data_IF_103797529064
#
_entry.id   IF_103797529064
#
_cell.length_a   1.000
_cell.length_b   1.000
_cell.length_c   1.000
_cell.angle_alpha   90.00
_cell.angle_beta   90.00
_cell.angle_gamma   90.00
#
_symmetry.space_group_name_H-M   'P 1'
#
loop_
_entity.id
_entity.type
_entity.pdbx_description
1 polymer ?
#
# COMPACT_ATOMS: atom_id res chain seq x y z
N UNK A 1 27.22 -11.81 -1.46
CA UNK A 1 26.05 -12.89 -0.88
C UNK A 1 27.09 -14.05 0.13
N UNK A 2 27.07 -14.79 -0.38
CA UNK A 2 28.27 -16.31 -0.96
C UNK A 2 28.67 -16.51 0.82
N UNK A 3 29.71 -15.68 0.54
CA UNK A 3 30.85 -15.00 1.62
C UNK A 3 30.27 -14.99 2.96
N UNK A 4 28.87 -14.82 3.19
CA UNK A 4 28.67 -14.31 4.69
C UNK A 4 27.58 -15.34 4.59
N UNK A 5 27.00 -15.93 4.16
CA UNK A 5 26.01 -17.29 3.65
C UNK A 5 26.07 -18.22 5.29
N UNK A 6 25.41 -18.46 6.04
CA UNK A 6 24.73 -18.87 7.21
C UNK A 6 23.65 -19.79 7.33
N UNK A 7 24.15 -21.20 7.46
CA UNK A 7 22.97 -21.94 7.02
C UNK A 7 21.84 -22.08 8.39
N UNK A 8 22.40 -21.94 9.55
CA UNK A 8 21.29 -21.51 10.67
C UNK A 8 20.86 -20.71 10.88
N UNK A 9 20.59 -19.68 10.32
CA UNK A 9 20.10 -17.83 10.05
C UNK A 9 19.33 -17.75 8.97
N UNK A 10 18.84 -16.45 9.20
CA UNK A 10 18.31 -16.10 7.88
C UNK A 10 18.90 -15.41 7.36
N UNK A 11 19.24 -15.13 6.01
CA UNK A 11 20.00 -14.89 5.18
C UNK A 11 19.14 -13.29 4.53
N UNK A 12 19.97 -12.35 4.59
CA UNK A 12 19.71 -11.25 3.91
C UNK A 12 20.54 -10.33 3.66
N UNK A 13 20.05 -9.43 2.02
CA UNK A 13 20.93 -8.35 1.14
C UNK A 13 19.98 -7.90 1.51
N UNK A 14 20.54 -6.47 2.36
CA UNK A 14 19.71 -5.11 2.53
C UNK A 14 20.10 -4.01 1.17
N UNK A 15 19.78 -3.77 0.19
CA UNK A 15 20.26 -2.54 -0.78
C UNK A 15 19.43 -1.53 -0.74
N UNK A 16 20.27 -0.07 -0.06
CA UNK A 16 20.05 0.88 -0.43
C UNK A 16 20.35 1.38 -1.77
N UNK A 17 19.20 1.68 -2.68
CA UNK A 17 19.71 2.56 -3.80
C UNK A 17 18.78 3.57 -4.72
N UNK A 18 19.07 4.69 -5.29
CA UNK A 18 18.17 4.57 -6.23
C UNK A 18 17.36 4.14 -7.76
N UNK A 19 18.08 2.73 -7.44
CA UNK A 19 17.42 2.31 -8.96
C UNK A 19 17.68 2.67 -10.16
N UNK A 20 18.88 3.38 -10.25
CA UNK A 20 18.98 4.06 -11.56
C UNK A 20 20.84 3.51 -12.40
N UNK A 21 20.18 1.79 -12.38
CA UNK A 21 20.73 0.98 -13.01
C UNK A 21 21.63 1.68 -14.68
N UNK A 22 22.95 2.27 -14.15
CA UNK A 22 23.69 3.20 -15.29
C UNK A 22 25.00 2.51 -15.86
N UNK A 23 25.38 1.35 -15.58
CA UNK A 23 26.68 0.80 -15.45
C UNK A 23 26.63 -0.85 -15.49
N UNK A 24 27.40 -1.46 -16.20
CA UNK A 24 27.41 -2.99 -15.64
C UNK A 24 25.94 -3.43 -16.49
N UNK A 25 25.52 -4.49 -15.95
CA UNK A 25 24.18 -4.87 -16.23
C UNK A 25 23.25 -4.04 -15.96
N UNK A 26 22.56 -3.69 -16.76
CA UNK A 26 21.28 -2.66 -16.32
C UNK A 26 20.06 -3.33 -17.25
N UNK A 27 20.10 -4.57 -17.45
CA UNK A 27 18.93 -5.54 -17.82
C UNK A 27 18.10 -5.39 -16.89
N UNK A 28 16.93 -5.22 -16.56
CA UNK A 28 16.05 -5.35 -15.01
C UNK A 28 16.19 -6.85 -15.12
N UNK A 29 15.55 -7.48 -16.33
CA UNK A 29 15.24 -9.05 -16.25
C UNK A 29 16.56 -9.97 -16.01
N UNK A 30 17.79 -9.14 -16.18
CA UNK A 30 18.78 -10.09 -15.79
C UNK A 30 19.39 -10.14 -14.40
N UNK A 31 18.85 -9.04 -14.15
CA UNK A 31 19.17 -8.36 -12.83
C UNK A 31 18.03 -9.62 -11.47
N UNK A 32 16.74 -9.50 -11.78
CA UNK A 32 15.75 -10.00 -10.98
C UNK A 32 16.56 -11.80 -10.97
N UNK A 33 16.63 -12.13 -11.96
CA UNK A 33 17.32 -13.45 -11.96
C UNK A 33 18.22 -13.58 -11.05
N UNK A 34 19.23 -12.42 -10.93
CA UNK A 34 20.47 -12.93 -9.47
C UNK A 34 19.08 -13.23 -8.23
N UNK A 35 18.39 -12.10 -8.04
CA UNK A 35 17.41 -12.02 -6.84
C UNK A 35 16.67 -13.29 -7.06
N UNK A 36 16.39 -14.39 -7.84
CA UNK A 36 16.00 -15.29 -7.77
C UNK A 36 16.63 -16.59 -7.41
N UNK A 37 18.26 -16.48 -8.15
CA UNK A 37 19.05 -17.43 -7.84
C UNK A 37 19.36 -17.25 -6.12
N UNK A 38 19.57 -16.12 -5.68
CA UNK A 38 19.87 -16.58 -4.46
C UNK A 38 18.28 -16.86 -3.06
N UNK A 39 17.13 -16.46 -3.62
CA UNK A 39 16.47 -16.95 -3.04
C UNK A 39 16.06 -18.16 -2.94
N UNK A 40 16.70 -18.99 -3.87
CA UNK A 40 16.20 -20.15 -4.38
C UNK A 40 17.43 -20.93 -2.80
N UNK A 41 18.42 -20.23 -2.79
CA UNK A 41 19.82 -20.54 -1.53
C UNK A 41 18.97 -19.81 0.04
N UNK A 42 17.84 -19.43 -0.47
CA UNK A 42 17.39 -18.81 1.53
C UNK A 42 18.31 -17.86 1.74
N UNK A 43 18.80 -16.72 0.83
CA UNK A 43 19.35 -15.55 0.60
C UNK A 43 18.24 -14.00 -0.12
N UNK A 44 17.49 -13.56 1.26
CA UNK A 44 16.37 -13.00 0.34
C UNK A 44 17.20 -11.34 -0.03
N UNK A 45 16.09 -10.46 -0.59
CA UNK A 45 16.52 -9.14 -0.89
C UNK A 45 15.72 -8.42 -0.59
N UNK A 46 15.55 -7.57 0.34
CA UNK A 46 15.08 -6.21 0.60
C UNK A 46 15.85 -5.02 -0.10
N UNK A 47 15.16 -4.37 -0.78
CA UNK A 47 15.26 -2.76 -0.98
C UNK A 47 14.76 -1.78 -0.61
N UNK A 48 15.92 -0.43 -0.02
CA UNK A 48 15.42 0.52 0.35
C UNK A 48 15.53 1.53 -0.69
N UNK A 49 14.57 2.38 -1.27
CA UNK A 49 14.66 3.04 -2.65
C UNK A 49 14.68 4.66 -1.81
N UNK A 50 15.78 4.97 -2.59
CA UNK A 50 16.31 6.61 -1.66
C UNK A 50 16.51 7.38 -3.22
N UNK A 51 16.56 9.06 -2.92
CA UNK A 51 16.56 9.63 -3.71
C UNK A 51 15.71 10.56 -4.91
N UNK A 52 15.66 11.01 -5.10
CA UNK A 52 14.53 12.19 -5.98
C UNK A 52 14.14 11.75 -7.63
N UNK A 53 15.10 11.25 -7.81
CA UNK A 53 14.86 10.42 -9.23
C UNK A 53 14.98 8.45 -9.22
N UNK A 54 14.17 8.06 -8.80
CA UNK A 54 13.99 6.63 -8.66
C UNK A 54 13.40 6.01 -9.62
N UNK A 55 13.83 4.54 -9.86
CA UNK A 55 13.32 3.06 -10.59
C UNK A 55 13.11 2.62 -9.69
N UNK A 56 11.97 3.06 -9.66
CA UNK A 56 10.47 2.41 -8.61
C UNK A 56 10.36 0.66 -9.28
N UNK A 57 10.12 0.71 -10.55
CA UNK A 57 9.79 -0.89 -11.81
C UNK A 57 10.93 -1.59 -10.97
N UNK A 58 12.22 -1.19 -11.20
CA UNK A 58 13.37 -1.98 -11.28
C UNK A 58 13.40 -2.42 -9.84
N UNK A 59 13.66 -1.52 -9.03
CA UNK A 59 13.79 -2.53 -7.30
C UNK A 59 12.18 -3.22 -6.68
N UNK A 60 11.17 -3.08 -7.45
CA UNK A 60 9.65 -3.41 -6.89
C UNK A 60 10.72 -5.09 -8.08
N UNK A 61 10.57 -5.07 -9.15
CA UNK A 61 10.73 -6.59 -9.54
C UNK A 61 12.21 -7.16 -8.89
N UNK A 62 12.86 -6.49 -8.87
CA UNK A 62 14.01 -7.00 -7.81
C UNK A 62 14.01 -7.90 -6.56
N UNK A 63 12.76 -6.80 -5.89
CA UNK A 63 12.64 -7.20 -4.56
C UNK A 63 11.82 -8.76 -4.40
N UNK A 64 10.45 -7.88 -5.41
CA UNK A 64 9.58 -9.31 -5.55
C UNK A 64 10.36 -10.71 -5.91
N UNK A 65 11.04 -10.81 -7.15
CA UNK A 65 11.89 -12.02 -7.04
C UNK A 65 13.06 -12.70 -6.21
N UNK A 66 13.47 -11.41 -5.09
CA UNK A 66 14.19 -11.80 -4.33
C UNK A 66 13.50 -12.51 -2.68
N UNK A 67 12.06 -12.16 -3.11
CA UNK A 67 11.29 -12.56 -1.83
C UNK A 67 11.13 -11.19 -0.34
N UNK A 68 11.69 -10.42 -0.51
CA UNK A 68 12.23 -9.07 0.61
C UNK A 68 11.27 -8.30 0.24
N UNK A 69 11.47 -7.32 1.29
CA UNK A 69 10.67 -5.97 1.36
C UNK A 69 11.05 -5.10 0.93
N UNK A 70 10.21 -4.31 0.38
CA UNK A 70 10.30 -2.71 -0.95
C UNK A 70 10.26 -1.68 0.49
N UNK A 71 10.75 -0.69 0.45
CA UNK A 71 10.63 0.54 1.29
C UNK A 71 11.17 1.90 0.49
N UNK A 72 10.43 2.71 0.31
CA UNK A 72 11.08 3.89 -0.29
C UNK A 72 11.00 4.94 0.67
N UNK A 73 12.14 5.84 0.66
CA UNK A 73 12.93 6.71 2.19
C UNK A 73 12.59 8.21 1.04
N UNK A 74 11.06 8.64 1.26
CA UNK A 74 10.57 9.83 0.83
C UNK A 74 10.56 11.23 2.25
N UNK A 75 10.84 11.04 3.17
CA UNK A 75 11.11 12.08 3.98
C UNK A 75 11.90 11.42 5.38
N UNK A 76 12.30 12.54 6.51
CA UNK A 76 13.34 11.92 7.37
C UNK A 76 12.52 11.36 8.07
N UNK A 77 11.24 11.41 7.98
CA UNK A 77 10.40 10.79 9.27
C UNK A 77 10.01 9.46 8.73
N UNK A 78 10.10 8.73 7.27
CA UNK A 78 10.16 7.68 7.26
C UNK A 78 11.24 6.91 7.28
N UNK A 79 12.57 7.63 7.23
CA UNK A 79 13.86 7.00 7.49
C UNK A 79 13.83 6.78 8.79
N UNK A 80 13.17 7.41 9.71
CA UNK A 80 13.23 7.17 11.31
C UNK A 80 12.16 6.31 11.57
N UNK A 81 11.13 5.77 10.94
CA UNK A 81 10.00 4.73 11.05
C UNK A 81 10.57 3.34 10.40
N UNK A 82 11.65 3.69 9.36
CA UNK A 82 12.12 2.38 8.84
C UNK A 82 13.36 1.86 9.36
N UNK A 83 14.38 2.74 9.73
CA UNK A 83 15.33 2.20 10.60
C UNK A 83 14.80 1.98 12.21
N UNK A 84 14.08 2.45 12.51
CA UNK A 84 13.52 2.53 14.12
C UNK A 84 12.43 1.34 14.22
N UNK A 85 10.93 2.06 14.47
CA UNK A 85 9.89 1.20 14.63
C UNK A 85 9.54 -0.19 13.52
N UNK A 86 9.96 -0.01 12.57
CA UNK A 86 9.53 -0.65 11.13
C UNK A 86 11.27 -1.74 10.44
N UNK A 87 11.96 -1.88 11.40
CA UNK A 87 13.70 -2.23 11.05
C UNK A 87 13.07 -3.61 10.49
N UNK A 88 12.06 -4.39 11.75
CA UNK A 88 11.86 -5.84 11.39
C UNK A 88 11.38 -5.90 10.41
N UNK A 89 10.40 -5.56 9.63
CA UNK A 89 9.58 -5.61 8.38
C UNK A 89 10.64 -5.97 7.08
N UNK A 90 11.90 -5.32 7.31
CA UNK A 90 13.02 -5.45 6.32
C UNK A 90 13.70 -6.46 6.37
N UNK A 91 13.56 -7.32 7.53
CA UNK A 91 14.75 -8.34 8.44
C UNK A 91 13.81 -9.77 8.39
N UNK A 92 12.92 -9.76 8.53
CA UNK A 92 12.12 -10.66 9.30
C UNK A 92 10.29 -10.96 8.07
N UNK A 93 10.71 -11.96 7.50
CA UNK A 93 9.67 -12.60 6.49
C UNK A 93 8.90 -13.63 7.58
N UNK A 94 7.26 -13.05 7.57
CA UNK A 94 6.46 -14.21 8.49
C UNK A 94 6.17 -14.78 7.83
N UNK A 95 5.47 -14.62 6.53
CA UNK A 95 4.23 -14.92 5.40
C UNK A 95 4.80 -15.41 4.24
N UNK A 96 5.37 -16.39 3.41
CA UNK A 96 6.18 -16.47 1.89
C UNK A 96 4.43 -16.87 1.11
N UNK A 97 4.58 -16.72 -0.11
CA UNK A 97 3.35 -17.24 -1.17
C UNK A 97 1.77 -16.94 -0.44
N UNK A 98 1.47 -15.73 0.28
CA UNK A 98 0.11 -15.77 0.86
C UNK A 98 -1.09 -14.76 -0.47
N UNK A 99 -2.15 -16.13 -0.40
CA UNK A 99 -3.21 -16.03 -1.40
C UNK A 99 -4.34 -15.96 -0.15
N UNK A 100 -5.16 -15.14 -0.64
CA UNK A 100 -6.42 -14.88 0.04
C UNK A 100 -7.32 -14.97 -0.76
N UNK A 101 -8.41 -16.06 -0.54
CA UNK A 101 -9.72 -17.01 -1.24
C UNK A 101 -11.20 -16.42 -0.58
N UNK A 102 -12.12 -15.31 -0.92
CA UNK A 102 -13.28 -15.31 -0.07
C UNK A 102 -13.80 -16.41 -0.91
N UNK A 103 -15.02 -16.76 -0.03
CA UNK A 103 -15.91 -18.11 -0.62
C UNK A 103 -17.36 -17.10 -0.33
N UNK A 104 -18.12 -16.86 -1.25
CA UNK A 104 -19.22 -16.20 -1.21
C UNK A 104 -20.51 -16.88 -1.02
N UNK A 105 -21.48 -16.74 -0.40
CA UNK A 105 -22.86 -18.03 -0.57
C UNK A 105 -23.17 -17.66 -1.81
N UNK A 106 -24.31 -18.53 -2.19
CA UNK A 106 -24.92 -18.44 -3.80
C UNK A 106 -26.04 -17.08 -3.96
N UNK A 107 -26.13 -16.40 -2.22
CA UNK A 107 -26.74 -15.24 -2.11
C UNK A 107 -26.04 -13.96 -2.55
N UNK A 108 -24.94 -13.89 -2.72
CA UNK A 108 -24.02 -12.97 -2.32
C UNK A 108 -23.01 -12.59 -3.51
N UNK A 109 -22.47 -11.55 -4.04
CA UNK A 109 -21.81 -11.55 -5.21
C UNK A 109 -20.89 -10.40 -5.02
N UNK A 110 -19.58 -10.16 -5.67
CA UNK A 110 -18.81 -9.09 -5.49
C UNK A 110 -18.75 -8.26 -6.67
N UNK A 111 -19.07 -7.07 -6.18
CA UNK A 111 -19.31 -5.89 -6.98
C UNK A 111 -18.23 -5.94 -7.65
N UNK A 112 -17.20 -5.06 -6.26
CA UNK A 112 -15.66 -4.81 -6.55
C UNK A 112 -15.09 -4.68 -5.87
N UNK A 113 -13.75 -4.88 -6.20
CA UNK A 113 -12.52 -4.72 -5.79
C UNK A 113 -11.35 -3.97 -5.33
N UNK A 114 -10.85 -3.61 -4.17
CA UNK A 114 -9.68 -3.08 -4.09
C UNK A 114 -8.58 -3.02 -3.60
N UNK A 115 -7.53 -3.87 -4.14
CA UNK A 115 -6.45 -4.28 -4.09
C UNK A 115 -5.29 -4.09 -5.17
N UNK A 116 -4.36 -5.07 -5.01
CA UNK A 116 -3.31 -5.08 -5.99
C UNK A 116 -3.74 -6.33 -7.05
N UNK A 117 -4.32 -7.01 -7.28
CA UNK A 117 -4.80 -8.29 -7.75
C UNK A 117 -5.91 -9.04 -7.57
N UNK A 118 -7.12 -9.29 -8.48
CA UNK A 118 -8.17 -10.29 -8.03
C UNK A 118 -8.24 -11.37 -9.16
N UNK A 119 -8.27 -12.61 -8.55
CA UNK A 119 -8.60 -13.75 -10.44
C UNK A 119 -9.60 -14.99 -9.10
N UNK A 120 -10.44 -15.19 -10.23
CA UNK A 120 -11.13 -16.38 -10.39
C UNK A 120 -9.86 -17.52 -10.04
N UNK A 121 -8.94 -17.38 -10.46
CA UNK A 121 -8.06 -18.92 -11.36
C UNK A 121 -6.88 -18.24 -10.18
N UNK A 122 -6.45 -19.14 -9.04
CA UNK A 122 -5.49 -18.36 -8.35
C UNK A 122 -3.98 -18.18 -8.79
N UNK A 123 -3.35 -19.30 -10.20
CA UNK A 123 -2.46 -18.50 -10.83
C UNK A 123 -2.47 -17.11 -11.40
N UNK A 124 -3.43 -16.50 -11.73
CA UNK A 124 -3.21 -15.37 -12.53
C UNK A 124 -3.47 -14.38 -11.02
N UNK A 125 -3.45 -14.48 -10.05
CA UNK A 125 -3.09 -13.51 -9.00
C UNK A 125 -1.56 -13.65 -8.63
N UNK A 126 -0.53 -12.60 -8.49
CA UNK A 126 0.34 -12.60 -8.16
C UNK A 126 0.92 -13.13 -6.67
N UNK A 127 1.34 -13.96 -6.09
CA UNK A 127 1.62 -14.08 -4.21
C UNK A 127 2.01 -12.93 -3.81
N UNK A 128 1.44 -12.85 -2.49
CA UNK A 128 2.05 -11.65 -1.69
C UNK A 128 2.93 -12.39 -0.83
N UNK A 129 4.18 -11.26 -0.46
CA UNK A 129 4.68 -12.02 1.19
C UNK A 129 4.84 -10.89 2.16
N UNK A 130 4.66 -11.31 3.25
CA UNK A 130 4.23 -10.57 4.40
C UNK A 130 4.90 -10.78 5.41
N UNK A 131 5.95 -9.59 5.54
CA UNK A 131 6.74 -9.49 7.37
C UNK A 131 6.30 -8.50 7.86
N UNK A 132 7.01 -9.08 9.26
CA UNK A 132 7.13 -8.45 10.53
C UNK A 132 6.56 -7.05 10.77
N UNK A 133 5.47 -6.54 11.28
CA UNK A 133 5.01 -5.17 11.18
C UNK A 133 4.51 -4.33 9.93
N UNK A 134 4.37 -5.35 9.18
CA UNK A 134 3.71 -4.78 8.18
C UNK A 134 1.97 -5.03 8.32
N UNK A 135 1.03 -4.56 7.53
CA UNK A 135 -0.52 -4.51 7.42
C UNK A 135 -0.62 -4.42 6.10
N UNK A 136 -1.61 -5.46 5.29
CA UNK A 136 -2.13 -5.04 4.37
C UNK A 136 -3.87 -4.91 3.96
N UNK A 137 -4.55 -3.56 3.36
CA UNK A 137 -5.53 -3.58 3.60
C UNK A 137 -6.54 -3.93 1.60
N UNK A 138 -7.40 -4.90 2.09
CA UNK A 138 -7.92 -5.19 1.07
C UNK A 138 -9.27 -5.07 1.17
N UNK A 139 -9.96 -4.64 0.35
CA UNK A 139 -11.52 -3.77 0.60
C UNK A 139 -12.71 -4.46 -0.86
N UNK A 140 -13.80 -5.13 -0.49
CA UNK A 140 -14.56 -5.89 -1.29
C UNK A 140 -15.80 -5.41 -1.22
N UNK A 141 -16.46 -4.57 -2.14
CA UNK A 141 -18.29 -4.57 -1.94
C UNK A 141 -18.75 -5.77 -2.31
N UNK A 142 -19.69 -5.96 -1.54
CA UNK A 142 -20.61 -7.55 -1.86
C UNK A 142 -22.00 -7.22 -1.46
N UNK A 143 -22.50 -7.75 -2.68
CA UNK A 143 -24.07 -7.22 -2.83
C UNK A 143 -24.86 -8.43 -3.04
N UNK A 144 -26.39 -8.29 -2.87
CA UNK A 144 -27.15 -9.42 -2.83
C UNK A 144 -27.26 -9.55 -4.16
N UNK A 145 -26.57 -11.50 -4.45
CA UNK A 145 -27.63 -12.27 -6.04
C UNK A 145 -28.90 -12.62 -5.96
N UNK A 146 -29.50 -11.91 -6.77
CA UNK A 146 -31.23 -12.58 -6.70
C UNK A 146 -31.81 -12.76 -5.50
N UNK A 147 -32.06 -11.49 -4.82
CA UNK A 147 -32.81 -12.13 -3.28
C UNK A 147 -32.49 -11.15 -2.29
N UNK A 148 -32.80 -11.19 -1.24
CA UNK A 148 -32.79 -10.41 0.27
C UNK A 148 -31.09 -11.11 1.03
N UNK A 149 -30.90 -10.28 1.21
CA UNK A 149 -29.54 -11.41 2.07
C UNK A 149 -30.15 -12.23 3.53
N UNK A 150 -29.30 -13.25 3.47
CA UNK A 150 -29.79 -14.22 4.53
C UNK A 150 -29.41 -14.30 5.82
N UNK A 151 -29.21 -13.89 6.69
CA UNK A 151 -28.68 -13.72 7.67
C UNK A 151 -27.94 -15.04 8.27
N UNK A 152 -28.37 -16.20 7.62
CA UNK A 152 -27.75 -17.90 8.25
C UNK A 152 -26.80 -17.71 7.24
N UNK A 153 -26.46 -17.35 6.40
CA UNK A 153 -25.40 -17.60 5.39
C UNK A 153 -24.33 -16.90 6.08
N UNK A 154 -22.79 -17.76 5.60
CA UNK A 154 -21.37 -17.28 6.16
C UNK A 154 -21.31 -16.72 5.10
N UNK A 155 -19.41 -16.20 5.14
CA UNK A 155 -18.98 -15.88 4.33
C UNK A 155 -17.84 -15.67 4.88
N UNK A 156 -16.34 -17.14 4.42
CA UNK A 156 -15.64 -17.56 4.36
C UNK A 156 -14.54 -16.77 3.78
N UNK A 157 -13.27 -15.92 4.51
CA UNK A 157 -12.02 -16.13 4.15
C UNK A 157 -11.25 -17.49 4.55
N UNK A 158 -10.25 -17.77 3.26
CA UNK A 158 -9.35 -18.51 3.26
C UNK A 158 -8.07 -18.27 3.03
N UNK A 159 -6.59 -18.18 4.40
CA UNK A 159 -5.81 -17.43 3.70
C UNK A 159 -4.92 -19.00 3.49
N UNK A 160 -3.82 -19.09 2.70
CA UNK A 160 -2.81 -20.40 1.99
C UNK A 160 -1.52 -19.56 2.25
N UNK A 161 -0.87 -19.90 2.87
CA UNK A 161 0.80 -19.51 2.74
C UNK A 161 1.55 -19.90 3.17
N UNK A 162 3.12 -20.47 2.75
CA UNK A 162 3.78 -21.14 3.33
C UNK A 162 5.40 -20.77 4.57
N UNK A 163 5.18 -21.44 5.11
CA UNK A 163 6.19 -20.89 6.50
C UNK A 163 7.49 -20.85 6.08
N UNK A 164 7.89 -19.58 6.64
CA UNK A 164 9.32 -19.10 5.63
C UNK A 164 10.42 -19.75 6.08
N UNK A 165 10.61 -20.55 6.55
CA UNK A 165 11.60 -21.34 7.62
C UNK A 165 11.66 -23.15 6.94
N UNK A 166 10.68 -23.40 6.91
CA UNK A 166 10.03 -24.87 6.82
C UNK A 166 9.70 -24.96 5.36
N UNK A 167 9.07 -24.01 4.36
CA UNK A 167 8.55 -23.82 3.40
C UNK A 167 7.15 -24.94 3.45
N UNK A 168 6.81 -25.20 4.11
CA UNK A 168 5.38 -26.29 4.53
C UNK A 168 4.05 -25.37 4.27
N UNK A 169 2.95 -25.45 3.66
CA UNK A 169 1.81 -25.11 3.39
C UNK A 169 1.11 -25.25 4.46
N UNK A 170 0.66 -23.99 4.83
CA UNK A 170 -0.38 -23.45 5.82
C UNK A 170 -2.06 -22.65 5.42
N UNK A 171 -2.81 -23.45 5.91
CA UNK A 171 -3.98 -22.72 5.24
C UNK A 171 -4.89 -22.54 6.50
N UNK A 172 -5.44 -21.46 6.86
CA UNK A 172 -6.34 -21.06 7.59
C UNK A 172 -7.90 -20.22 7.48
N UNK A 173 -8.73 -20.52 7.83
CA UNK A 173 -9.98 -20.67 7.63
C UNK A 173 -11.02 -19.18 8.80
N UNK A 174 -11.74 -18.06 8.22
CA UNK A 174 -12.05 -17.13 9.15
C UNK A 174 -13.64 -16.97 8.81
N UNK A 175 -14.72 -17.65 9.34
CA UNK A 175 -16.09 -17.88 8.40
C UNK A 175 -16.39 -16.33 9.65
N UNK A 176 -17.03 -15.69 8.78
CA UNK A 176 -18.23 -14.52 9.15
C UNK A 176 -19.90 -15.07 9.01
N UNK A 177 -20.19 -14.68 9.67
CA UNK A 177 -21.77 -14.81 9.64
C UNK A 177 -22.35 -13.35 9.35
N UNK A 178 -23.47 -13.50 8.48
CA UNK A 178 -23.99 -12.16 7.57
C UNK A 178 -25.05 -11.33 8.81
N UNK A 179 -25.39 -11.93 9.80
CA UNK A 179 -26.34 -12.05 10.50
C UNK A 179 -25.71 -11.06 11.52
N UNK A 180 -24.74 -11.38 11.76
CA UNK A 180 -23.68 -11.18 13.15
C UNK A 180 -23.30 -9.81 12.49
N UNK A 181 -22.59 -9.97 11.02
CA UNK A 181 -22.61 -9.08 10.91
C UNK A 181 -23.13 -7.20 10.15
N UNK A 182 -24.30 -7.53 10.01
CA UNK A 182 -25.06 -6.67 9.38
C UNK A 182 -25.54 -5.95 11.38
N UNK A 183 -25.49 -7.14 12.04
CA UNK A 183 -25.75 -6.31 13.69
C UNK A 183 -24.69 -5.28 13.92
N UNK A 184 -23.76 -5.16 13.38
CA UNK A 184 -22.20 -4.83 13.63
C UNK A 184 -22.44 -3.60 13.14
N UNK A 185 -23.50 -2.50 13.46
CA UNK A 185 -23.64 -1.29 12.54
C UNK A 185 -22.65 0.19 12.24
N UNK A 186 -21.78 -0.14 13.87
CA UNK A 186 -20.40 1.05 13.63
C UNK A 186 -19.58 0.60 12.83
N UNK A 187 -19.14 -0.63 12.72
CA UNK A 187 -18.62 -1.30 11.82
C UNK A 187 -18.70 -1.20 10.66
N UNK A 188 -19.90 -1.93 10.22
CA UNK A 188 -20.86 -1.22 8.70
C UNK A 188 -20.76 0.36 7.98
N UNK A 189 -21.24 1.21 9.40
CA UNK A 189 -21.04 2.96 9.09
C UNK A 189 -19.60 2.98 8.44
N UNK A 190 -18.78 2.60 9.70
CA UNK A 190 -17.46 2.86 9.31
C UNK A 190 -16.39 2.52 8.13
N UNK A 191 -17.48 1.39 7.66
CA UNK A 191 -16.80 0.66 6.49
C UNK A 191 -17.21 1.92 5.22
N UNK A 192 -18.30 1.78 5.26
CA UNK A 192 -19.15 2.79 3.77
C UNK A 192 -18.20 4.13 4.45
N UNK A 193 -18.17 4.81 4.98
CA UNK A 193 -17.24 6.36 5.44
C UNK A 193 -15.74 5.64 4.83
N UNK A 194 -14.92 4.81 5.07
CA UNK A 194 -13.97 4.37 4.05
C UNK A 194 -14.04 4.59 2.82
N UNK A 195 -14.73 3.53 2.22
CA UNK A 195 -15.00 3.30 0.87
C UNK A 195 -15.49 4.85 0.88
N UNK A 196 -16.30 5.73 0.93
CA UNK A 196 -17.11 7.06 0.35
C UNK A 196 -15.41 8.20 0.25
N UNK A 197 -14.63 7.90 1.50
CA UNK A 197 -13.18 8.36 1.45
C UNK A 197 -12.09 7.51 0.00
N UNK A 198 -12.03 7.19 0.16
CA UNK A 198 -10.96 6.07 -1.35
C UNK A 198 -11.74 6.36 -2.55
N UNK A 199 -13.42 6.17 -3.05
CA UNK A 199 -14.26 6.86 -3.76
C UNK A 199 -13.44 8.19 -4.25
N UNK A 200 -13.60 9.53 -3.36
CA UNK A 200 -13.27 10.42 -3.17
C UNK A 200 -11.80 10.88 -3.46
N UNK A 201 -10.81 10.10 -2.94
CA UNK A 201 -9.23 10.25 -3.87
C UNK A 201 -9.30 9.67 -4.94
N UNK A 202 -10.18 8.30 -5.51
CA UNK A 202 -10.14 8.09 -6.34
C UNK A 202 -10.42 9.00 -8.16
N UNK A 203 -11.89 9.19 -7.26
CA UNK A 203 -12.52 10.20 -8.39
C UNK A 203 -11.48 11.47 -8.79
N UNK A 204 -10.94 12.35 -7.87
CA UNK A 204 -10.03 13.12 -8.00
C UNK A 204 -8.92 12.66 -8.31
N UNK A 205 -8.34 11.69 -8.55
CA UNK A 205 -6.62 11.45 -8.91
C UNK A 205 -6.99 10.79 -10.17
N UNK A 206 -8.50 10.35 -11.19
CA UNK A 206 -8.82 9.76 -12.23
C UNK A 206 -9.42 11.54 -12.66
N UNK A 207 -9.33 12.49 -12.62
CA UNK A 207 -9.37 13.89 -12.88
C UNK A 207 -8.73 14.44 -14.00
N UNK A 208 -8.89 14.30 -15.35
CA UNK A 208 -7.71 14.68 -16.13
C UNK A 208 -7.66 16.37 -15.94
N UNK A 209 -6.47 16.97 -16.62
CA UNK A 209 -6.17 17.95 -16.74
C UNK A 209 -7.65 19.05 -17.34
N UNK A 210 -7.79 20.50 -16.77
CA UNK A 210 -8.44 20.95 -16.87
C UNK A 210 -8.21 21.59 -18.77
N UNK A 211 -9.43 21.52 -19.49
CA UNK A 211 -8.81 22.42 -21.22
C UNK A 211 -8.30 23.07 -21.17
N UNK A 212 -6.79 23.62 -21.57
CA UNK A 212 -5.96 24.46 -22.17
C UNK A 212 -5.51 24.71 -20.37
N UNK A 213 -5.17 23.63 -19.25
CA UNK A 213 -3.94 23.66 -18.19
C UNK A 213 -2.62 23.41 -18.94
N UNK A 214 -1.76 23.72 -18.49
CA UNK A 214 -0.33 23.32 -18.56
C UNK A 214 0.10 23.66 -17.05
N UNK A 215 0.87 22.66 -16.69
CA UNK A 215 1.45 22.63 -15.34
C UNK A 215 2.80 24.07 -15.31
N UNK A 216 2.07 24.62 -14.25
CA UNK A 216 3.29 25.73 -13.89
C UNK A 216 3.85 25.11 -12.87
N UNK A 217 4.93 25.34 -12.80
CA UNK A 217 5.35 25.46 -11.15
C UNK A 217 4.98 25.94 -9.79
N UNK A 218 4.25 25.30 -9.40
CA UNK A 218 3.88 26.12 -8.26
C UNK A 218 2.04 26.58 -8.50
N UNK A 219 1.77 26.17 -9.43
CA UNK A 219 -0.15 26.49 -9.38
C UNK A 219 -0.98 25.04 -9.71
N UNK A 220 -1.48 24.35 -9.18
CA UNK A 220 -2.86 23.64 -9.21
C UNK A 220 -3.72 24.42 -8.32
N UNK A 221 -4.15 25.42 -9.62
CA UNK A 221 -5.67 26.47 -9.16
C UNK A 221 -6.83 25.11 -10.05
N UNK A 222 -7.33 24.27 -9.58
CA UNK A 222 -8.50 23.77 -10.06
C UNK A 222 -9.75 23.92 -8.95
N UNK A 223 -10.61 25.25 -9.34
CA UNK A 223 -11.50 25.44 -8.94
C UNK A 223 -12.74 23.95 -8.61
N UNK A 224 -13.02 23.18 -9.57
CA UNK A 224 -14.10 22.00 -9.73
C UNK A 224 -13.39 21.03 -8.74
N UNK A 225 -11.89 21.11 -9.04
CA UNK A 225 -11.54 19.77 -7.76
C UNK A 225 -11.41 20.59 -6.27
N UNK A 226 -10.77 22.14 -6.18
CA UNK A 226 -11.26 22.54 -4.96
C UNK A 226 -13.12 22.37 -4.57
N UNK A 227 -14.06 22.49 -4.86
CA UNK A 227 -15.60 22.16 -5.02
C UNK A 227 -15.75 20.95 -4.83
N UNK A 228 -15.41 19.58 -5.33
CA UNK A 228 -15.72 18.49 -5.11
C UNK A 228 -14.83 17.87 -3.47
N UNK A 229 -13.99 18.74 -3.70
CA UNK A 229 -13.23 18.59 -2.05
C UNK A 229 -14.31 19.23 -0.77
N UNK A 230 -14.81 20.18 -1.21
CA UNK A 230 -15.78 21.03 -0.05
C UNK A 230 -17.09 20.08 -0.23
N UNK A 231 -17.37 19.47 -1.25
CA UNK A 231 -18.88 18.71 -1.02
C UNK A 231 -18.56 17.22 -0.36
N UNK A 232 -17.33 16.25 -0.33
CA UNK A 232 -16.95 15.01 -0.20
C UNK A 232 -16.94 15.56 1.65
N UNK A 233 -16.51 16.60 1.46
CA UNK A 233 -15.71 17.10 3.13
C UNK A 233 -17.16 17.08 3.79
N UNK A 234 -18.48 17.47 3.33
CA UNK A 234 -19.84 17.45 3.80
C UNK A 234 -19.96 16.47 4.59
N UNK A 235 -19.99 15.16 2.95
CA UNK A 235 -20.19 14.31 3.20
C UNK A 235 -20.02 13.36 4.18
N UNK A 236 -18.56 13.02 4.22
CA UNK A 236 -17.95 12.44 5.31
C UNK A 236 -17.98 13.21 6.61
N UNK A 237 -18.15 14.48 6.80
CA UNK A 237 -18.80 14.55 8.13
C UNK A 237 -19.95 13.91 8.76
N UNK A 238 -21.31 14.44 7.64
CA UNK A 238 -22.71 13.85 7.75
C UNK A 238 -22.54 12.18 8.37
N UNK A 239 -21.65 11.67 7.58
CA UNK A 239 -21.98 9.80 7.55
C UNK A 239 -21.35 9.81 8.83
N UNK A 240 -19.72 10.62 9.44
CA UNK A 240 -19.75 10.39 10.77
C UNK A 240 -20.24 10.84 11.72
N UNK A 241 -21.18 11.50 11.79
CA UNK A 241 -22.07 12.10 12.58
C UNK A 241 -22.58 11.34 13.61
N UNK A 242 -22.21 11.58 14.96
CA UNK A 242 -22.76 11.10 15.77
C UNK A 242 -21.79 9.89 16.91
N UNK A 243 -20.81 9.53 15.54
CA UNK A 243 -19.85 8.74 15.73
C UNK A 243 -18.40 9.08 17.00
N UNK A 244 -17.97 8.14 17.57
CA UNK A 244 -16.69 8.69 18.41
C UNK A 244 -15.72 7.71 18.62
N UNK A 245 -15.75 7.09 17.46
CA UNK A 245 -14.60 6.49 16.85
C UNK A 245 -13.00 7.12 16.37
N UNK A 246 -12.22 7.19 17.14
CA UNK A 246 -11.10 7.96 16.69
C UNK A 246 -10.59 7.67 15.02
N UNK A 247 -10.37 6.64 14.63
CA UNK A 247 -9.86 6.34 13.29
C UNK A 247 -10.93 6.90 12.11
N UNK A 248 -12.43 7.27 12.35
CA UNK A 248 -13.35 8.12 11.85
C UNK A 248 -12.65 9.18 11.78
N UNK A 249 -12.20 9.99 13.07
CA UNK A 249 -11.55 10.93 12.88
C UNK A 249 -10.70 11.06 12.71
N UNK A 250 -9.57 10.24 12.18
CA UNK A 250 -7.98 10.19 11.34
C UNK A 250 -8.74 10.62 9.75
N UNK A 251 -9.41 9.40 8.92
CA UNK A 251 -9.99 9.38 7.58
C UNK A 251 -10.49 11.36 7.51
N UNK A 252 -11.85 11.93 8.39
CA UNK A 252 -11.39 12.92 8.32
C UNK A 252 -10.52 13.87 7.80
N UNK A 253 -9.35 14.27 9.28
CA UNK A 253 -8.35 14.84 9.10
C UNK A 253 -7.28 14.43 7.58
N UNK A 254 -7.70 13.13 7.41
CA UNK A 254 -6.58 13.27 5.79
C UNK A 254 -7.09 13.52 5.11
N UNK A 255 -8.37 13.65 4.62
CA UNK A 255 -9.33 14.25 3.44
C UNK A 255 -9.43 15.92 3.70
N UNK A 256 -8.61 16.14 5.34
CA UNK A 256 -8.91 17.91 5.31
C UNK A 256 -7.31 18.42 4.87
N UNK A 257 -6.44 17.30 5.23
CA UNK A 257 -5.15 17.54 4.57
C UNK A 257 -4.83 17.06 3.04
N UNK A 258 -5.71 16.36 2.76
CA UNK A 258 -5.53 16.40 0.88
C UNK A 258 -6.04 17.34 -0.18
N UNK A 259 -7.40 17.70 0.56
CA UNK A 259 -7.69 19.30 0.34
C UNK A 259 -7.08 20.66 0.51
N UNK A 260 -6.32 20.43 1.56
CA UNK A 260 -4.94 22.01 1.68
C UNK A 260 -4.66 22.05 0.63
N UNK A 261 -4.22 21.00 -0.08
CA UNK A 261 -3.59 21.76 -1.64
C UNK A 261 -4.12 22.14 -2.98
N UNK A 262 -5.62 22.59 -2.82
CA UNK A 262 -6.30 23.09 -3.07
C UNK A 262 -6.63 24.52 -2.75
N UNK A 263 -6.58 24.81 -2.24
CA UNK A 263 -7.23 26.30 -1.06
C UNK A 263 -6.10 26.79 -0.63
N UNK A 264 -4.64 26.59 -0.89
CA UNK A 264 -3.39 27.30 -1.16
C UNK A 264 -3.05 28.23 -2.13
N UNK A 265 -3.36 29.46 -1.87
CA UNK A 265 -2.84 30.52 -2.85
C UNK A 265 -1.33 30.57 -2.73
N UNK A 266 -0.76 30.76 -3.61
CA UNK A 266 0.95 30.83 -3.72
C UNK A 266 0.87 32.57 -3.63
N UNK A 267 0.64 32.64 -2.40
CA UNK A 267 1.25 34.17 -2.06
C UNK A 267 1.95 34.75 -1.56
N UNK A 268 2.83 33.72 -0.49
CA UNK A 268 4.36 33.77 0.18
C UNK A 268 5.08 33.32 -0.78
N UNK A 269 6.18 34.52 -0.80
CA UNK A 269 7.75 33.55 -1.64
C UNK A 269 7.94 32.48 -0.75
N UNK A 270 8.07 31.75 -1.01
CA UNK A 270 8.82 30.19 -0.62
C UNK A 270 10.13 31.13 0.29
N UNK A 271 9.80 30.51 1.96
CA UNK A 271 10.91 30.83 2.43
C UNK A 271 12.28 30.77 1.90
N UNK A 272 12.60 31.78 2.13
CA UNK A 272 14.18 31.79 1.72
C UNK A 272 14.87 30.41 2.47
N UNK A 273 15.23 30.13 1.98
CA UNK A 273 16.27 28.74 2.55
C UNK A 273 17.53 29.89 3.46
N UNK A 274 17.26 29.78 4.55
CA UNK A 274 18.25 30.62 5.32
C UNK A 274 19.87 30.51 4.65
N UNK A 275 20.46 31.34 4.34
CA UNK A 275 21.80 30.93 3.86
C UNK A 275 22.75 30.95 4.98
N UNK A 276 21.75 29.65 5.81
CA UNK A 276 22.85 29.01 6.86
C UNK A 276 23.11 27.72 6.16
N UNK A 277 24.24 27.59 5.76
CA UNK A 277 25.18 26.30 5.85
C UNK A 277 24.42 24.99 6.03
N UNK A 278 23.34 24.78 5.48
CA UNK A 278 22.63 23.18 5.96
C UNK A 278 23.41 22.37 4.49
N UNK A 279 24.38 22.30 4.28
CA UNK A 279 24.80 21.53 3.26
C UNK A 279 25.58 20.15 3.71
N UNK A 280 24.82 19.42 3.52
CA UNK A 280 25.20 18.05 3.84
C UNK A 280 26.69 17.71 3.32
N UNK A 281 27.48 17.69 4.49
CA UNK A 281 28.67 17.45 3.64
C UNK A 281 29.49 16.40 2.80
N UNK A 282 29.04 15.87 1.92
CA UNK A 282 29.62 15.27 0.37
C UNK A 282 28.65 14.93 -0.64
N UNK A 283 28.57 16.04 -0.95
CA UNK A 283 27.71 16.21 -2.40
C UNK A 283 28.80 16.82 -3.25
N UNK A 284 30.04 16.76 -3.08
CA UNK A 284 31.63 16.85 -4.16
C UNK A 284 32.36 16.13 -3.64
N UNK A 285 32.09 14.53 -4.57
CA UNK A 285 33.42 14.51 -5.54
C UNK A 285 32.88 13.12 -6.13
#
# INVERSE_FOLDING_TARGET
ADASYQPTYTNRVIVVTDALANTGVTDARTMSMVSDWYDARRIRLSGIGVGREFNDALLDRLTEQGRGAYVFLGSEAEVDAVFGSHFTSLIETVANDVHFRLHLPPSLRMQAFHGEEASTVKQDVQAVHFFADTSQLMLADLEPWEGALRPQDDVMLEIEYQDPETGETRVEDHVFNLGEITEETDNVRKGELIMHFIEGIERQAMRGAPAGWSPRPGSWRDAAALEDCGQTRVELRDMAAGSRDPEIARVLSLWDGYCARFEGSFGGRPPRKSDGNDRWPSAER
#
